data_IF_719581724045
#
_entry.id   IF_719581724045
#
_cell.length_a   1.000
_cell.length_b   1.000
_cell.length_c   1.000
_cell.angle_alpha   90.00
_cell.angle_beta   90.00
_cell.angle_gamma   90.00
#
_symmetry.space_group_name_H-M   'P 1'
#
loop_
_entity.id
_entity.type
_entity.pdbx_description
1 polymer ?
#
# COMPACT_ATOMS: atom_id res chain seq x y z
N UNK A 1 -9.80 -42.63 17.79
CA UNK A 1 -8.86 -40.83 18.59
C UNK A 1 -7.96 -40.61 17.18
N UNK A 2 -8.51 -39.76 16.65
CA UNK A 2 -8.06 -39.76 15.18
C UNK A 2 -8.72 -38.42 14.51
N UNK A 3 -9.51 -37.54 15.09
CA UNK A 3 -9.96 -36.62 14.39
C UNK A 3 -9.30 -35.12 14.90
N UNK A 4 -8.31 -35.22 15.77
CA UNK A 4 -7.81 -33.98 16.87
C UNK A 4 -6.51 -34.07 16.14
N UNK A 5 -5.87 -34.58 15.43
CA UNK A 5 -4.30 -34.46 14.90
C UNK A 5 -4.43 -33.62 13.38
N UNK A 6 -5.70 -33.38 12.64
CA UNK A 6 -5.71 -32.49 11.42
C UNK A 6 -5.93 -31.07 11.48
N UNK A 7 -5.98 -30.74 12.84
CA UNK A 7 -6.46 -29.26 13.28
C UNK A 7 -5.25 -28.33 13.82
N UNK A 8 -4.03 -29.43 13.89
CA UNK A 8 -2.82 -29.19 14.79
C UNK A 8 -1.32 -28.56 13.45
N UNK A 9 -1.91 -28.85 12.48
CA UNK A 9 -1.14 -28.53 11.39
C UNK A 9 -1.14 -27.32 10.55
N UNK A 10 -2.59 -26.88 11.02
CA UNK A 10 -2.91 -25.52 10.37
C UNK A 10 -2.65 -23.88 11.37
N UNK A 11 -2.20 -24.38 11.84
CA UNK A 11 -1.32 -23.43 13.01
C UNK A 11 0.04 -23.25 12.80
N UNK A 12 0.90 -23.83 11.94
CA UNK A 12 1.71 -23.36 12.11
C UNK A 12 2.53 -22.40 11.08
N UNK A 13 1.76 -22.42 9.88
CA UNK A 13 1.82 -21.53 8.61
C UNK A 13 1.59 -20.33 8.72
N UNK A 14 1.26 -19.23 10.15
CA UNK A 14 0.95 -17.96 9.98
C UNK A 14 1.84 -17.74 10.68
N UNK A 15 3.15 -18.13 10.40
CA UNK A 15 4.56 -17.09 11.24
C UNK A 15 5.48 -17.38 10.30
N UNK A 16 5.58 -16.46 9.11
CA UNK A 16 6.52 -16.02 8.51
C UNK A 16 6.48 -14.64 8.91
N UNK A 17 6.98 -13.98 9.60
CA UNK A 17 7.68 -12.76 9.87
C UNK A 17 8.95 -12.37 8.63
N UNK A 18 8.33 -11.72 7.59
CA UNK A 18 9.22 -10.86 7.01
C UNK A 18 10.34 -10.43 7.74
N UNK A 19 11.54 -10.77 8.05
CA UNK A 19 12.64 -10.08 8.44
C UNK A 19 13.26 -9.78 6.82
N UNK A 20 12.96 -7.72 7.42
CA UNK A 20 14.27 -6.90 6.12
C UNK A 20 15.01 -6.75 6.79
N UNK A 21 16.11 -7.43 6.85
CA UNK A 21 17.33 -7.16 6.91
C UNK A 21 18.32 -6.32 6.09
N UNK A 22 18.08 -5.28 6.17
CA UNK A 22 19.12 -4.26 5.52
C UNK A 22 20.96 -4.57 6.20
N UNK A 23 21.17 -4.73 5.07
CA UNK A 23 23.07 -4.67 5.26
C UNK A 23 23.01 -5.03 3.34
N UNK A 24 24.36 -4.13 2.95
CA UNK A 24 24.97 -2.92 3.25
C UNK A 24 26.05 -2.89 1.94
N UNK A 25 26.03 -1.74 1.66
CA UNK A 25 27.78 -1.14 0.29
C UNK A 25 28.75 -2.19 0.07
N UNK A 26 28.09 -2.07 -1.29
CA UNK A 26 29.35 -2.34 -2.36
C UNK A 26 30.29 -0.74 -2.76
N UNK A 27 31.31 -0.87 -2.40
CA UNK A 27 32.35 0.26 -2.33
C UNK A 27 32.56 0.34 -4.20
N UNK A 28 32.66 2.03 -4.72
CA UNK A 28 33.47 1.51 -5.96
C UNK A 28 33.27 2.81 -5.51
N UNK A 29 35.21 2.70 -5.56
CA UNK A 29 36.16 3.98 -5.58
C UNK A 29 36.25 4.09 -6.65
N UNK A 30 36.64 5.78 -6.87
CA UNK A 30 37.12 6.53 -8.08
C UNK A 30 37.94 7.60 -7.78
N UNK A 31 39.08 7.27 -8.08
CA UNK A 31 40.09 8.60 -7.39
C UNK A 31 39.67 9.83 -8.98
N UNK A 32 39.56 11.15 -8.27
CA UNK A 32 40.23 12.07 -9.16
C UNK A 32 39.84 13.78 -8.13
N UNK A 33 40.95 13.77 -7.85
CA UNK A 33 41.62 14.97 -8.05
C UNK A 33 41.19 16.63 -8.09
N UNK A 34 41.37 17.43 -6.79
CA UNK A 34 41.47 18.35 -6.68
C UNK A 34 41.07 19.68 -7.92
N UNK A 35 39.93 20.35 -7.62
CA UNK A 35 40.70 21.60 -7.08
C UNK A 35 39.57 23.14 -7.13
N UNK A 36 39.96 24.03 -6.48
CA UNK A 36 38.93 25.20 -6.98
C UNK A 36 38.21 26.00 -5.10
N UNK A 37 38.42 26.67 -4.49
CA UNK A 37 38.08 27.50 -4.21
C UNK A 37 36.43 27.66 -2.90
N UNK A 38 36.84 28.39 -1.79
CA UNK A 38 35.70 28.58 -0.83
C UNK A 38 34.92 29.48 -1.18
N UNK A 39 33.54 29.34 -0.63
CA UNK A 39 32.29 30.30 -0.09
C UNK A 39 31.88 30.34 1.24
N UNK A 40 32.25 30.75 1.47
CA UNK A 40 32.11 31.02 2.86
C UNK A 40 31.09 31.93 3.10
N UNK A 41 29.99 31.98 3.47
CA UNK A 41 28.93 32.29 3.95
C UNK A 41 27.75 32.72 5.21
N UNK A 42 28.67 33.64 6.68
CA UNK A 42 28.17 34.02 7.48
C UNK A 42 26.95 34.73 7.23
N UNK A 43 26.05 34.10 8.16
CA UNK A 43 24.61 34.89 8.49
C UNK A 43 24.92 34.98 10.31
N UNK A 44 24.26 35.98 11.07
CA UNK A 44 24.64 36.94 11.69
C UNK A 44 23.33 36.44 12.81
N UNK A 45 23.56 36.19 14.35
CA UNK A 45 23.09 36.86 15.34
C UNK A 45 21.93 36.95 15.15
N UNK A 46 20.82 36.12 16.37
CA UNK A 46 20.36 37.27 17.39
C UNK A 46 19.53 35.86 18.12
N UNK A 47 19.81 35.48 19.68
CA UNK A 47 19.87 36.55 20.97
C UNK A 47 18.65 36.71 21.35
N UNK A 48 18.14 36.09 22.35
CA UNK A 48 17.02 36.31 23.61
C UNK A 48 15.84 36.18 23.46
N UNK A 49 15.30 35.83 24.03
CA UNK A 49 14.72 36.37 25.52
C UNK A 49 14.11 34.81 26.30
N UNK A 50 14.56 34.21 27.51
CA UNK A 50 13.91 33.78 28.98
C UNK A 50 12.55 34.40 28.84
N UNK A 51 11.38 33.46 29.71
CA UNK A 51 10.44 33.80 30.46
C UNK A 51 9.68 32.56 30.74
N UNK A 52 9.32 32.11 31.88
CA UNK A 52 8.75 31.31 32.93
C UNK A 52 8.59 32.03 33.85
N UNK A 53 7.53 31.56 34.96
CA UNK A 53 5.70 31.00 34.91
C UNK A 53 4.86 32.30 35.50
N UNK A 54 4.36 32.10 35.40
CA UNK A 54 3.12 31.37 36.93
C UNK A 54 2.29 30.58 37.42
N UNK A 55 2.36 29.88 38.29
CA UNK A 55 1.76 28.38 38.74
C UNK A 55 0.20 29.10 39.19
N UNK A 56 -0.61 28.35 39.04
CA UNK A 56 -2.08 28.69 39.70
C UNK A 56 -2.20 26.98 40.07
N UNK A 57 -2.11 27.13 41.25
CA UNK A 57 -2.45 25.67 41.97
C UNK A 57 -4.00 26.00 42.93
N UNK A 58 -5.04 25.15 42.58
CA UNK A 58 -6.14 24.69 43.45
C UNK A 58 -6.41 23.72 43.85
N UNK A 59 -6.77 23.50 44.96
CA UNK A 59 -7.10 21.61 45.04
C UNK A 59 -8.57 22.13 44.86
N UNK A 60 -9.54 21.00 44.63
CA UNK A 60 -10.64 20.41 45.20
C UNK A 60 -11.14 19.57 45.27
N UNK A 61 -11.03 18.43 46.90
CA UNK A 61 -11.19 17.70 46.68
C UNK A 61 -12.53 17.51 47.19
N UNK A 62 -13.50 16.04 46.62
CA UNK A 62 -14.51 15.56 46.98
C UNK A 62 -14.91 14.21 46.80
N UNK A 63 -14.64 13.30 47.87
CA UNK A 63 -15.44 12.31 47.58
C UNK A 63 -14.81 11.10 46.51
N UNK A 64 -14.73 10.05 47.06
CA UNK A 64 -14.83 8.55 46.72
C UNK A 64 -16.03 8.15 47.02
N UNK A 65 -16.68 7.67 45.52
CA UNK A 65 -17.87 6.60 45.83
C UNK A 65 -17.70 5.35 44.57
N UNK A 66 -17.14 4.56 45.31
CA UNK A 66 -17.19 3.37 44.38
C UNK A 66 -17.90 2.46 45.44
N UNK A 67 -18.68 1.27 45.23
CA UNK A 67 -18.81 0.51 44.13
C UNK A 67 -19.87 0.03 43.45
N UNK A 68 -19.97 -0.42 42.25
CA UNK A 68 -20.79 -1.39 41.02
C UNK A 68 -20.16 -1.63 40.75
N UNK A 69 -19.19 -2.79 40.50
CA UNK A 69 -18.55 -3.84 39.82
C UNK A 69 -19.94 -4.43 38.70
N UNK A 70 -20.63 -3.75 38.04
CA UNK A 70 -21.05 -4.59 37.35
C UNK A 70 -19.99 -5.13 36.29
N UNK A 71 -20.60 -6.83 36.28
CA UNK A 71 -19.23 -7.67 35.23
C UNK A 71 -18.95 -6.76 33.56
N UNK A 72 -18.14 -6.69 33.06
CA UNK A 72 -18.12 -5.86 32.02
C UNK A 72 -18.70 -7.48 31.15
N UNK A 73 -19.64 -7.02 30.82
CA UNK A 73 -20.75 -7.58 29.56
C UNK A 73 -19.68 -7.30 28.76
N UNK A 74 -18.54 -7.95 28.03
CA UNK A 74 -17.80 -8.20 26.74
C UNK A 74 -18.62 -7.76 25.16
N UNK A 75 -19.52 -7.28 25.34
CA UNK A 75 -19.95 -6.50 24.40
C UNK A 75 -18.83 -6.05 23.35
N UNK A 76 -18.37 -7.02 22.80
CA UNK A 76 -17.02 -6.85 21.55
C UNK A 76 -17.75 -5.64 21.04
N UNK A 77 -17.51 -4.74 21.59
CA UNK A 77 -17.12 -3.02 20.55
C UNK A 77 -16.04 -3.43 19.83
N UNK A 78 -15.87 -3.38 18.74
CA UNK A 78 -15.11 -3.26 17.70
C UNK A 78 -14.71 -1.86 17.89
N UNK A 79 -13.44 -2.01 18.28
CA UNK A 79 -12.76 -0.77 18.37
C UNK A 79 -12.89 0.20 17.17
N UNK A 80 -13.08 1.27 17.29
CA UNK A 80 -13.31 2.04 15.56
C UNK A 80 -11.54 2.58 15.08
N UNK A 81 -11.66 1.63 13.66
CA UNK A 81 -10.56 1.37 13.04
C UNK A 81 -9.94 2.89 13.16
N UNK A 82 -8.63 3.29 13.65
CA UNK A 82 -7.81 4.49 13.70
C UNK A 82 -7.38 4.41 11.80
N UNK A 83 -7.26 5.91 11.60
CA UNK A 83 -6.89 6.39 10.54
C UNK A 83 -5.81 5.83 10.28
N UNK A 84 -4.66 5.52 10.72
CA UNK A 84 -3.46 5.14 10.13
C UNK A 84 -3.37 3.65 9.79
N UNK A 85 -4.24 2.96 10.53
CA UNK A 85 -5.09 1.58 10.68
C UNK A 85 -5.77 1.55 9.16
N UNK A 86 -6.66 2.13 8.84
CA UNK A 86 -7.48 2.00 8.05
C UNK A 86 -6.06 2.47 6.82
N UNK A 87 -5.25 3.29 6.23
CA UNK A 87 -4.59 3.74 5.05
C UNK A 87 -3.69 2.35 4.96
N UNK A 88 -3.06 1.82 6.33
CA UNK A 88 -2.66 0.39 5.64
C UNK A 88 -2.87 -0.47 5.00
N UNK A 89 -4.63 -0.81 5.67
CA UNK A 89 -5.07 -1.71 5.32
C UNK A 89 -5.57 -1.79 3.76
N UNK A 90 -6.01 -0.04 3.47
CA UNK A 90 -6.11 0.23 1.55
C UNK A 90 -4.85 -0.08 0.59
N UNK A 91 -3.59 0.58 1.59
CA UNK A 91 -2.57 -0.04 0.93
C UNK A 91 -2.03 -1.37 0.71
N UNK A 92 -2.41 -2.25 1.56
CA UNK A 92 -2.46 -3.53 1.42
C UNK A 92 -3.34 -4.11 0.86
N UNK A 93 -4.34 -3.80 0.36
CA UNK A 93 -5.12 -4.16 -0.69
C UNK A 93 -4.45 -4.21 -2.17
N UNK A 94 -4.18 -3.06 -2.38
CA UNK A 94 -3.74 -2.60 -4.27
C UNK A 94 -2.12 -3.46 -3.90
N UNK A 95 -0.94 -3.82 -3.13
CA UNK A 95 -0.42 -4.89 -3.01
C UNK A 95 -0.71 -6.38 -2.97
N UNK A 96 -1.36 -6.94 -2.18
CA UNK A 96 -1.71 -8.17 -2.62
C UNK A 96 -2.91 -7.88 -4.24
N UNK A 97 -3.36 -7.23 -4.50
CA UNK A 97 -3.97 -7.38 -5.84
C UNK A 97 -2.92 -6.92 -6.98
N UNK A 98 -1.79 -6.62 -6.96
CA UNK A 98 -0.69 -6.85 -7.74
C UNK A 98 0.40 -7.81 -7.45
N UNK A 99 0.84 -8.01 -6.29
CA UNK A 99 1.52 -9.26 -5.99
C UNK A 99 1.04 -10.82 -6.15
N UNK A 100 -0.35 -10.94 -6.46
CA UNK A 100 -1.18 -11.73 -6.91
C UNK A 100 -0.56 -12.33 -8.07
N UNK A 101 -0.68 -11.30 -9.10
CA UNK A 101 -0.18 -11.90 -10.33
C UNK A 101 1.13 -12.53 -10.90
N UNK A 102 2.11 -12.28 -9.60
CA UNK A 102 3.60 -13.08 -10.08
C UNK A 102 3.37 -14.61 -9.70
N UNK A 103 2.91 -15.25 -8.37
CA UNK A 103 2.35 -16.56 -8.75
C UNK A 103 1.57 -17.37 -9.80
N UNK A 104 0.25 -16.36 -9.89
CA UNK A 104 -0.32 -16.56 -10.86
C UNK A 104 0.56 -17.09 -12.27
N UNK A 105 0.75 -15.80 -12.88
CA UNK A 105 1.57 -15.75 -13.71
C UNK A 105 3.02 -17.22 -14.09
N UNK A 106 3.36 -17.26 -12.29
CA UNK A 106 4.19 -18.50 -12.66
C UNK A 106 3.43 -19.81 -12.66
N UNK A 107 2.26 -19.72 -11.78
CA UNK A 107 1.76 -21.24 -12.02
C UNK A 107 1.12 -21.27 -13.59
N UNK A 108 0.80 -20.43 -14.00
CA UNK A 108 0.71 -20.66 -15.43
C UNK A 108 1.75 -20.78 -16.47
N UNK A 109 2.51 -20.51 -16.08
CA UNK A 109 3.68 -20.62 -16.71
C UNK A 109 4.23 -22.21 -16.28
N UNK A 110 4.39 -22.59 -15.70
CA UNK A 110 4.80 -23.76 -14.93
C UNK A 110 3.32 -24.92 -15.42
N UNK A 111 2.22 -24.56 -14.99
CA UNK A 111 1.02 -25.69 -15.38
C UNK A 111 1.07 -25.62 -17.52
N UNK A 112 1.08 -24.17 -17.87
CA UNK A 112 1.87 -24.75 -19.38
C UNK A 112 2.79 -25.33 -19.68
N UNK A 113 3.93 -25.60 -19.35
CA UNK A 113 5.40 -25.94 -19.14
C UNK A 113 5.13 -27.46 -19.41
N UNK A 114 4.31 -27.87 -18.12
CA UNK A 114 3.78 -29.35 -17.67
C UNK A 114 2.98 -29.94 -18.94
N UNK A 115 2.13 -29.09 -18.79
CA UNK A 115 1.02 -29.63 -20.14
C UNK A 115 1.61 -29.97 -21.37
N UNK A 116 2.35 -29.03 -21.70
CA UNK A 116 2.74 -28.74 -23.70
C UNK A 116 3.78 -30.09 -23.43
N UNK A 117 4.92 -29.92 -22.07
CA UNK A 117 5.83 -30.70 -22.14
C UNK A 117 5.52 -32.37 -21.98
N UNK A 118 4.35 -32.37 -21.57
CA UNK A 118 3.82 -34.05 -21.40
C UNK A 118 3.44 -34.16 -22.88
N UNK A 119 3.44 -33.62 -23.99
CA UNK A 119 2.35 -33.61 -25.42
C UNK A 119 4.03 -34.71 -25.98
N UNK A 120 3.66 -35.44 -27.12
CA UNK A 120 4.67 -36.43 -27.66
C UNK A 120 5.08 -34.90 -29.21
N UNK A 121 5.22 -34.74 -29.20
CA UNK A 121 6.55 -34.00 -30.18
C UNK A 121 7.03 -34.49 -31.34
N UNK A 122 6.38 -34.85 -32.46
CA UNK A 122 7.16 -35.23 -33.33
C UNK A 122 7.48 -34.13 -34.19
N UNK A 123 9.11 -34.13 -34.33
CA UNK A 123 9.74 -32.76 -34.98
C UNK A 123 9.01 -32.80 -37.01
N UNK A 124 8.71 -33.98 -37.27
CA UNK A 124 8.52 -34.09 -38.64
C UNK A 124 7.02 -34.05 -38.95
N UNK A 125 6.52 -33.59 -38.18
CA UNK A 125 4.57 -32.94 -38.30
C UNK A 125 4.45 -31.22 -38.08
N UNK A 126 4.81 -29.93 -38.97
CA UNK A 126 4.82 -29.06 -38.24
C UNK A 126 3.12 -28.65 -38.08
N UNK A 127 3.35 -28.25 -37.02
CA UNK A 127 1.69 -28.03 -36.31
C UNK A 127 1.25 -26.31 -36.77
N UNK A 128 0.42 -26.24 -38.07
CA UNK A 128 0.12 -24.86 -38.48
C UNK A 128 1.08 -23.91 -39.45
N UNK A 129 2.36 -24.95 -39.89
CA UNK A 129 3.31 -24.63 -40.63
C UNK A 129 4.62 -23.89 -39.81
N UNK A 130 4.24 -24.23 -38.38
CA UNK A 130 5.32 -23.87 -37.18
C UNK A 130 5.98 -24.74 -36.38
N UNK A 131 6.88 -24.98 -36.77
CA UNK A 131 7.51 -26.02 -35.56
C UNK A 131 6.85 -26.04 -34.13
N UNK A 132 6.71 -27.55 -33.70
CA UNK A 132 6.23 -27.95 -33.04
C UNK A 132 6.72 -27.06 -31.41
N UNK A 133 8.18 -27.02 -31.23
CA UNK A 133 8.38 -26.47 -30.35
C UNK A 133 8.44 -24.96 -30.07
N UNK A 134 8.36 -24.37 -30.94
CA UNK A 134 7.92 -22.91 -31.09
C UNK A 134 6.52 -22.71 -30.87
N UNK A 135 5.91 -23.74 -31.42
CA UNK A 135 4.61 -23.60 -31.49
C UNK A 135 4.01 -23.66 -29.67
N UNK A 136 4.23 -24.34 -29.34
CA UNK A 136 4.24 -25.08 -27.98
C UNK A 136 4.95 -23.86 -26.97
N UNK A 137 6.25 -23.39 -27.29
CA UNK A 137 6.41 -22.28 -26.40
C UNK A 137 5.75 -21.37 -26.56
N UNK A 138 5.14 -20.54 -27.43
CA UNK A 138 4.48 -19.53 -27.82
C UNK A 138 2.88 -19.90 -27.07
N UNK A 139 2.85 -21.15 -26.67
CA UNK A 139 1.33 -21.53 -25.82
C UNK A 139 1.74 -21.11 -24.49
N UNK A 140 2.96 -21.89 -24.00
CA UNK A 140 3.33 -22.11 -22.59
C UNK A 140 3.79 -20.42 -22.04
N UNK A 141 3.98 -19.83 -23.18
CA UNK A 141 4.42 -17.71 -22.65
C UNK A 141 2.75 -17.49 -22.39
N UNK A 142 1.83 -17.88 -23.70
CA UNK A 142 0.39 -17.07 -23.65
C UNK A 142 -0.20 -17.94 -22.11
N UNK A 143 0.09 -19.20 -21.76
CA UNK A 143 -0.64 -19.28 -20.22
C UNK A 143 0.12 -18.70 -18.95
N UNK A 144 1.46 -18.21 -18.94
CA UNK A 144 2.20 -17.13 -18.24
C UNK A 144 1.16 -15.97 -18.25
N UNK A 145 0.77 -15.47 -19.99
CA UNK A 145 -0.22 -14.23 -19.81
C UNK A 145 -1.47 -14.23 -19.63
N UNK A 146 -2.06 -15.09 -19.61
CA UNK A 146 -3.20 -15.27 -19.09
C UNK A 146 -3.57 -15.43 -16.93
N UNK A 147 -2.30 -16.11 -17.00
CA UNK A 147 -2.00 -16.28 -15.59
C UNK A 147 -1.84 -14.68 -15.03
N UNK A 148 -1.25 -13.69 -15.48
CA UNK A 148 -0.49 -12.43 -14.97
C UNK A 148 -2.18 -11.74 -15.16
N UNK A 149 -3.04 -12.03 -16.03
CA UNK A 149 -4.04 -11.20 -16.30
C UNK A 149 -5.21 -11.48 -15.08
N UNK A 150 -4.97 -12.88 -15.00
CA UNK A 150 -6.12 -13.20 -13.80
C UNK A 150 -5.54 -12.95 -12.30
N UNK A 151 -4.16 -12.68 -12.29
CA UNK A 151 -4.02 -12.65 -10.91
C UNK A 151 -4.11 -11.38 -9.88
N UNK A 152 -4.33 -10.16 -10.54
CA UNK A 152 -5.21 -8.99 -10.10
C UNK A 152 -6.70 -9.14 -9.53
N UNK A 153 -7.39 -9.98 -10.04
CA UNK A 153 -8.97 -10.16 -9.28
C UNK A 153 -8.72 -11.56 -8.56
N UNK A 154 -7.97 -12.23 -8.49
CA UNK A 154 -7.90 -13.40 -7.85
C UNK A 154 -7.24 -12.73 -6.40
N UNK A 155 -6.34 -12.21 -6.57
CA UNK A 155 -5.39 -11.42 -5.20
C UNK A 155 -6.87 -10.62 -5.09
N UNK A 156 -7.79 -9.92 -5.31
CA UNK A 156 -9.00 -9.02 -4.93
C UNK A 156 -9.36 -9.87 -4.12
N UNK A 157 -10.05 -11.01 -4.67
CA UNK A 157 -10.58 -12.07 -3.92
C UNK A 157 -10.01 -12.95 -2.80
N UNK A 158 -8.91 -13.33 -2.96
CA UNK A 158 -8.10 -13.28 -1.20
C UNK A 158 -7.91 -12.91 -0.42
N UNK A 159 -7.95 -11.48 -0.70
CA UNK A 159 -8.04 -10.33 0.46
C UNK A 159 -8.96 -10.54 0.96
N UNK A 160 -10.44 -10.25 0.56
CA UNK A 160 -11.53 -10.36 1.44
C UNK A 160 -11.75 -11.46 1.41
N UNK A 161 -11.74 -12.54 1.31
CA UNK A 161 -11.41 -13.80 2.21
C UNK A 161 -10.53 -13.92 3.54
N UNK A 162 -9.80 -12.83 3.92
CA UNK A 162 -8.96 -12.87 5.02
C UNK A 162 -9.84 -12.75 6.29
N UNK A 163 -9.54 -13.54 7.27
CA UNK A 163 -10.50 -13.48 8.49
C UNK A 163 -10.38 -11.87 9.13
N UNK A 164 -9.29 -11.51 9.55
CA UNK A 164 -9.25 -10.01 10.04
C UNK A 164 -10.00 -9.29 9.06
N UNK A 165 -10.22 -9.36 7.93
CA UNK A 165 -10.75 -7.76 6.37
C UNK A 165 -12.09 -8.80 6.84
N UNK A 166 -12.65 -9.73 7.08
CA UNK A 166 -14.44 -10.17 6.80
C UNK A 166 -14.92 -9.07 8.12
N UNK A 167 -13.73 -9.62 9.24
CA UNK A 167 -14.57 -9.31 10.94
C UNK A 167 -14.47 -7.72 10.83
N UNK A 168 -13.58 -6.45 10.13
CA UNK A 168 -13.54 -5.10 9.79
C UNK A 168 -14.17 -4.62 8.79
N UNK A 169 -15.19 -5.19 7.93
CA UNK A 169 -15.25 -4.66 6.35
C UNK A 169 -16.55 -4.09 5.95
N UNK A 170 -17.50 -3.76 7.75
CA UNK A 170 -18.60 -3.06 7.77
C UNK A 170 -17.58 -0.99 8.55
N UNK A 171 -16.46 -1.81 9.47
CA UNK A 171 -15.70 -0.22 9.38
C UNK A 171 -15.11 0.07 8.72
N UNK A 172 -14.38 -0.87 7.76
CA UNK A 172 -13.08 -0.27 6.36
C UNK A 172 -14.51 0.48 5.52
N UNK A 173 -15.92 -0.04 5.13
CA UNK A 173 -16.52 0.58 4.27
C UNK A 173 -17.30 2.16 4.64
N UNK A 174 -17.37 2.22 5.96
CA UNK A 174 -17.45 3.10 6.91
C UNK A 174 -16.51 4.34 6.75
N UNK A 175 -15.19 3.89 6.94
CA UNK A 175 -14.27 4.70 6.60
C UNK A 175 -13.94 4.73 5.06
N UNK A 176 -14.43 4.08 4.36
CA UNK A 176 -13.98 4.65 2.73
C UNK A 176 -14.32 5.34 2.29
N UNK A 177 -16.24 5.68 2.64
CA UNK A 177 -17.11 6.63 2.54
C UNK A 177 -16.37 7.74 2.98
N UNK A 178 -16.22 8.07 4.59
CA UNK A 178 -15.19 9.37 5.01
C UNK A 178 -14.10 9.58 4.26
N UNK A 179 -13.49 8.83 4.19
CA UNK A 179 -12.12 9.21 3.00
C UNK A 179 -12.64 9.95 1.86
N UNK A 180 -13.54 9.20 1.32
CA UNK A 180 -13.76 9.84 -0.12
C UNK A 180 -14.78 11.13 0.27
N UNK A 181 -15.57 11.47 1.26
CA UNK A 181 -15.57 12.42 1.49
C UNK A 181 -14.74 13.88 1.60
N UNK A 182 -13.52 13.47 2.50
CA UNK A 182 -12.81 14.07 2.67
C UNK A 182 -12.05 14.35 1.20
N UNK A 183 -11.41 13.48 0.55
CA UNK A 183 -10.96 13.81 -0.89
C UNK A 183 -11.64 14.64 -2.32
N UNK A 184 -12.83 14.19 -1.79
CA UNK A 184 -14.15 15.30 -2.48
C UNK A 184 -14.23 16.24 -1.83
N UNK A 185 -14.20 17.33 -1.19
CA UNK A 185 -13.83 18.17 -0.42
C UNK A 185 -12.68 19.14 -0.93
N UNK A 186 -11.31 18.37 -0.89
CA UNK A 186 -9.96 18.90 -0.67
C UNK A 186 -9.35 18.76 -2.52
N UNK A 187 -10.03 18.12 -3.29
CA UNK A 187 -9.74 17.61 -4.76
C UNK A 187 -9.61 19.14 -5.61
N UNK A 188 -8.86 19.62 -5.95
CA UNK A 188 -9.33 20.80 -7.51
C UNK A 188 -10.94 19.87 -8.00
N UNK A 189 -11.38 21.33 -9.12
CA UNK A 189 -12.35 20.90 -9.85
C UNK A 189 -11.48 20.22 -11.01
N UNK A 190 -12.54 19.67 -11.96
CA UNK A 190 -12.12 19.14 -13.22
C UNK A 190 -12.51 20.02 -14.45
N UNK A 191 -12.51 21.49 -14.27
CA UNK A 191 -12.82 22.18 -15.15
C UNK A 191 -11.69 23.33 -14.86
N UNK A 192 -11.22 23.45 -14.34
CA UNK A 192 -9.65 23.74 -14.02
C UNK A 192 -8.72 22.87 -14.36
N UNK A 193 -8.72 22.30 -15.44
CA UNK A 193 -7.85 21.61 -15.84
C UNK A 193 -7.30 21.60 -17.23
N UNK A 194 -6.14 22.03 -17.38
CA UNK A 194 -4.97 22.86 -18.95
C UNK A 194 -4.56 21.67 -19.05
N UNK A 195 -4.31 21.76 -20.50
CA UNK A 195 -3.59 20.63 -21.33
C UNK A 195 -1.84 20.99 -20.75
N UNK A 196 -1.35 22.10 -20.28
CA UNK A 196 0.30 22.09 -20.15
C UNK A 196 0.41 21.61 -18.98
N UNK A 197 -0.87 21.28 -17.49
CA UNK A 197 -0.49 20.75 -16.38
C UNK A 197 -0.90 19.69 -15.91
N UNK A 198 -0.47 18.41 -15.70
CA UNK A 198 -0.99 17.22 -15.64
C UNK A 198 -1.26 17.70 -13.80
N UNK A 199 -2.56 16.94 -13.95
CA UNK A 199 -3.42 16.70 -12.92
C UNK A 199 -2.95 16.11 -11.98
N UNK A 200 -2.77 16.96 -10.21
CA UNK A 200 -2.31 16.14 -9.85
C UNK A 200 -3.08 14.80 -8.98
N UNK A 201 -3.20 13.56 -9.24
CA UNK A 201 -3.68 12.22 -8.50
C UNK A 201 -5.70 12.77 -8.08
N UNK A 202 -6.27 12.80 -9.13
CA UNK A 202 -7.48 13.25 -8.31
C UNK A 202 -8.67 12.66 -7.17
N UNK A 203 -8.51 11.10 -7.83
CA UNK A 203 -9.03 10.25 -6.69
C UNK A 203 -8.52 10.02 -5.34
N UNK A 204 -7.39 10.47 -5.46
CA UNK A 204 -6.43 10.29 -4.26
C UNK A 204 -5.79 8.79 -4.14
N UNK A 205 -5.89 8.05 -5.02
CA UNK A 205 -5.48 6.76 -5.14
C UNK A 205 -4.37 6.42 -4.43
N UNK A 206 -3.20 6.93 -4.46
CA UNK A 206 -2.24 6.41 -3.96
C UNK A 206 -1.70 6.97 -2.62
N UNK A 207 -2.67 7.59 -1.92
CA UNK A 207 -3.27 7.60 -0.51
C UNK A 207 -3.28 6.38 0.13
N UNK A 208 -1.80 5.84 0.92
CA UNK A 208 -1.77 4.55 1.57
C UNK A 208 -1.16 4.73 3.31
N UNK A 209 -0.75 6.27 3.33
CA UNK A 209 -0.18 6.52 4.98
C UNK A 209 -0.76 7.99 5.06
N UNK A 210 -0.49 8.62 5.92
CA UNK A 210 -0.68 9.92 6.70
C UNK A 210 0.06 10.94 6.06
N UNK A 211 1.59 10.86 5.61
CA UNK A 211 2.39 11.18 4.98
C UNK A 211 2.00 11.66 3.79
N UNK A 212 1.49 10.60 3.21
CA UNK A 212 1.44 11.03 1.63
C UNK A 212 -0.20 11.33 1.37
N UNK A 213 -1.07 11.62 2.45
CA UNK A 213 -2.44 12.30 2.30
C UNK A 213 -1.80 13.87 2.54
N UNK A 214 -0.84 13.95 3.45
CA UNK A 214 -0.22 15.75 3.65
C UNK A 214 0.24 16.24 2.47
N UNK A 215 1.21 15.17 1.60
CA UNK A 215 1.52 15.39 0.43
C UNK A 215 0.74 15.53 -0.72
N UNK A 216 -0.39 14.86 -1.19
CA UNK A 216 -1.23 14.99 -1.74
C UNK A 216 -2.14 16.09 -1.14
N UNK A 217 -2.28 16.90 -0.29
CA UNK A 217 -2.76 17.99 -0.29
C UNK A 217 -2.12 19.40 -0.88
N UNK A 218 -0.79 19.44 -0.55
CA UNK A 218 0.13 19.94 -0.90
C UNK A 218 0.03 20.21 -3.01
N UNK A 219 -0.11 19.44 -2.74
CA UNK A 219 0.59 19.18 -4.43
C UNK A 219 -1.22 19.42 -5.12
N UNK A 220 -2.40 19.22 -4.45
CA UNK A 220 -3.66 19.63 -5.15
C UNK A 220 -3.94 21.40 -4.66
N UNK A 221 -2.94 22.43 -3.85
CA UNK A 221 -3.03 23.24 -3.33
C UNK A 221 -2.21 23.81 -4.31
N UNK A 222 -0.72 23.54 -4.98
CA UNK A 222 -0.08 24.12 -5.65
C UNK A 222 -0.40 24.26 -7.12
N UNK A 223 -1.32 23.10 -7.26
CA UNK A 223 -1.71 23.41 -8.77
C UNK A 223 -2.86 23.91 -8.76
N UNK A 224 -4.01 24.55 -7.57
CA UNK A 224 -4.89 25.31 -7.69
C UNK A 224 -3.87 26.84 -7.95
N UNK A 225 -3.11 26.95 -7.29
CA UNK A 225 -2.88 28.38 -7.35
C UNK A 225 -1.63 28.34 -8.87
N UNK A 226 -1.50 27.10 -9.58
CA UNK A 226 -0.81 27.34 -11.16
C UNK A 226 -1.94 27.65 -11.40
N UNK A 227 -3.22 26.90 -11.75
CA UNK A 227 -4.51 27.52 -12.63
C UNK A 227 -4.66 28.90 -12.25
N UNK A 228 -4.84 29.22 -11.05
CA UNK A 228 -5.24 30.84 -10.65
C UNK A 228 -4.08 31.44 -11.23
N UNK A 229 -3.09 31.66 -11.20
CA UNK A 229 -2.03 32.82 -11.85
C UNK A 229 -2.25 32.49 -13.42
N UNK A 230 -2.33 31.30 -13.41
CA UNK A 230 -2.40 31.10 -15.77
C UNK A 230 -3.49 31.58 -16.00
N UNK A 231 -4.45 32.12 -15.13
CA UNK A 231 -5.90 32.27 -15.57
C UNK A 231 -5.27 33.70 -15.30
N UNK A 232 -5.01 34.33 -14.42
CA UNK A 232 -4.50 35.88 -14.17
C UNK A 232 -3.53 36.66 -15.10
N UNK A 233 -2.97 35.94 -16.10
CA UNK A 233 -1.78 36.06 -16.80
C UNK A 233 -1.66 36.18 -18.54
#
# INVERSE_FOLDING_TARGET
>A
MQRTLFIQSLRSFVSVRVIVQAQSASRISSLSLANGGPIRLKSTKAATQKTTPPTFSSASTSSSEKPAYTPPTVSKTVEPLTWPAYLSIRRSKRRWQNFAAIPCSLLGLLGGATYFGSLDTDPMKPIFGIDPFMFYGICTTACMGVGYLVGPTLGAFLWRQLPSLKRYGSLIDKKDKEFYERIGKNRVDVTLQSPTSPVPDYYGERIGSLHEYRKWLRDQNKYRRKVIFDEAA
#
